data_IF_147317104365
#
_entry.id   IF_147317104365
#
_cell.length_a   1.000
_cell.length_b   1.000
_cell.length_c   1.000
_cell.angle_alpha   90.00
_cell.angle_beta   90.00
_cell.angle_gamma   90.00
#
_symmetry.space_group_name_H-M   'P 1'
#
loop_
_entity.id
_entity.type
_entity.pdbx_description
1 polymer ?
#
# COMPACT_ATOMS: atom_id res chain seq x y z
N UNK A 1 11.00 -7.21 -1.44
CA UNK A 1 11.79 -5.99 -2.12
C UNK A 1 10.60 -5.90 -2.98
N UNK A 2 9.04 -7.06 -3.71
CA UNK A 2 8.10 -6.35 -4.26
C UNK A 2 7.33 -5.25 -3.38
N UNK A 3 7.17 -4.96 -2.67
CA UNK A 3 5.92 -4.34 -1.37
C UNK A 3 7.37 -2.88 -1.65
N UNK A 4 8.40 -2.92 -1.48
CA UNK A 4 9.37 -1.74 -1.30
C UNK A 4 8.98 -1.02 -2.46
N UNK A 5 8.30 -1.11 -3.42
CA UNK A 5 8.44 -0.35 -4.40
C UNK A 5 7.15 -0.14 -5.11
N UNK A 6 6.15 -1.35 -4.78
CA UNK A 6 4.84 -0.73 -4.87
C UNK A 6 4.32 0.82 -4.34
N UNK A 7 3.72 0.94 -5.14
CA UNK A 7 2.92 2.19 -4.99
C UNK A 7 3.52 3.53 -5.68
N UNK A 8 4.28 3.11 -6.61
CA UNK A 8 4.52 4.09 -7.28
C UNK A 8 3.83 4.88 -8.76
N UNK A 9 2.87 4.14 -8.92
CA UNK A 9 1.48 4.68 -9.57
C UNK A 9 0.43 5.73 -8.94
N UNK A 10 0.89 6.30 -7.54
CA UNK A 10 0.23 6.88 -6.87
C UNK A 10 -0.05 8.54 -7.64
N UNK A 11 1.34 9.05 -8.10
CA UNK A 11 1.35 10.22 -8.81
C UNK A 11 0.44 9.74 -10.06
N UNK A 12 0.55 9.30 -10.23
CA UNK A 12 -0.33 8.81 -11.87
C UNK A 12 -1.86 9.01 -11.20
N UNK A 13 -2.36 8.29 -10.31
CA UNK A 13 -3.92 8.91 -9.77
C UNK A 13 -4.15 10.34 -9.46
N UNK A 14 -3.33 11.15 -8.69
CA UNK A 14 -3.67 12.35 -8.70
C UNK A 14 -2.46 13.35 -9.95
N UNK A 15 -2.80 12.89 -11.29
CA UNK A 15 -2.23 13.72 -11.98
C UNK A 15 -3.20 14.65 -12.46
N UNK A 16 -4.64 14.32 -12.55
CA UNK A 16 -5.63 15.23 -12.79
C UNK A 16 -5.76 16.28 -12.01
N UNK A 17 -5.39 16.51 -10.66
CA UNK A 17 -5.03 17.93 -10.15
C UNK A 17 -3.73 18.26 -9.70
N UNK A 18 -2.70 17.75 -11.02
CA UNK A 18 -1.15 18.25 -11.33
C UNK A 18 -0.81 19.18 -12.43
N UNK A 19 -0.60 20.35 -12.01
CA UNK A 19 0.44 21.10 -13.35
C UNK A 19 1.03 20.47 -14.22
N UNK A 20 0.93 20.52 -15.42
CA UNK A 20 1.91 19.48 -16.65
C UNK A 20 1.84 18.19 -15.95
N UNK A 21 0.62 18.05 -15.29
CA UNK A 21 0.43 16.30 -15.36
C UNK A 21 1.29 15.04 -16.08
N UNK A 22 1.48 15.13 -17.69
CA UNK A 22 2.59 14.31 -18.48
C UNK A 22 3.91 14.47 -17.41
N UNK A 23 4.09 15.13 -17.40
CA UNK A 23 5.76 15.15 -17.56
C UNK A 23 5.60 15.36 -15.41
N UNK A 24 5.21 15.79 -14.78
CA UNK A 24 5.45 15.62 -13.01
C UNK A 24 5.01 14.25 -13.09
N UNK A 25 3.90 13.85 -13.35
CA UNK A 25 3.55 12.43 -12.86
C UNK A 25 4.59 10.94 -13.41
N UNK A 26 5.03 11.22 -14.56
CA UNK A 26 6.17 10.24 -15.17
C UNK A 26 7.51 10.79 -14.29
N UNK A 27 8.11 12.15 -14.01
CA UNK A 27 9.04 12.37 -13.07
C UNK A 27 8.59 11.93 -11.77
N UNK A 28 7.17 11.59 -10.93
CA UNK A 28 6.98 11.03 -9.59
C UNK A 28 7.18 9.78 -9.68
N UNK A 29 6.91 8.69 -10.62
CA UNK A 29 6.61 7.44 -11.02
C UNK A 29 8.11 6.99 -10.73
N UNK A 30 8.92 7.23 -11.62
CA UNK A 30 10.66 6.97 -11.67
C UNK A 30 11.35 7.26 -10.53
N UNK A 31 10.68 8.68 -9.81
CA UNK A 31 11.79 9.14 -8.59
C UNK A 31 11.47 8.27 -7.28
N UNK A 32 10.12 8.05 -7.15
CA UNK A 32 9.68 7.17 -5.96
C UNK A 32 10.46 5.51 -6.43
N UNK A 33 10.17 5.38 -7.34
CA UNK A 33 10.62 3.71 -7.86
C UNK A 33 12.49 4.05 -7.08
N UNK A 34 13.11 4.95 -7.90
CA UNK A 34 14.35 4.97 -7.41
C UNK A 34 14.84 4.93 -6.35
N UNK A 35 14.12 6.34 -5.39
CA UNK A 35 13.93 6.31 -4.32
C UNK A 35 13.96 5.20 -3.21
N UNK A 36 12.72 4.88 -3.46
CA UNK A 36 12.15 3.71 -2.43
C UNK A 36 13.30 2.17 -3.10
N UNK A 37 13.51 2.08 -3.83
CA UNK A 37 14.45 0.42 -4.65
C UNK A 37 16.32 1.27 -3.48
N UNK A 38 16.43 2.21 -3.81
CA UNK A 38 17.81 2.47 -2.96
C UNK A 38 17.54 2.73 -1.30
N UNK A 39 16.37 3.43 -0.77
CA UNK A 39 15.94 3.82 0.58
C UNK A 39 15.99 2.04 0.99
N UNK A 40 15.12 1.62 0.70
CA UNK A 40 14.85 0.19 0.78
C UNK A 40 15.29 -1.29 0.70
N UNK A 41 16.56 -0.75 -0.01
CA UNK A 41 17.84 -1.69 0.01
C UNK A 41 18.60 -1.68 1.28
N UNK A 42 18.77 -0.09 1.34
CA UNK A 42 19.76 -0.10 2.47
C UNK A 42 18.43 -0.54 3.79
N UNK A 43 17.07 -0.51 3.76
CA UNK A 43 16.92 -1.00 5.05
C UNK A 43 16.91 -2.41 5.28
N UNK A 44 16.43 -3.01 3.77
CA UNK A 44 17.08 -4.73 4.24
C UNK A 44 18.06 -4.77 4.57
N UNK A 45 19.38 -4.44 4.35
CA UNK A 45 20.82 -4.42 4.72
C UNK A 45 20.84 -4.39 6.09
N UNK A 46 20.20 -3.23 6.48
CA UNK A 46 20.02 -2.98 8.11
C UNK A 46 19.73 -4.18 8.73
N UNK A 47 18.71 -4.27 8.36
CA UNK A 47 17.60 -5.72 9.27
C UNK A 47 18.64 -7.11 9.22
N UNK A 48 19.41 -7.45 7.65
CA UNK A 48 20.04 -8.74 7.53
C UNK A 48 21.08 -8.34 8.77
N UNK A 49 21.53 -7.39 8.79
CA UNK A 49 22.83 -7.43 9.90
C UNK A 49 22.55 -7.25 11.07
N UNK A 50 21.38 -6.40 11.17
CA UNK A 50 20.67 -6.61 12.64
C UNK A 50 20.33 -8.29 13.26
N UNK A 51 19.96 -9.18 12.30
CA UNK A 51 19.73 -10.52 12.74
C UNK A 51 20.77 -11.21 12.77
N UNK A 52 20.77 -11.64 13.96
CA UNK A 52 21.67 -12.28 14.66
C UNK A 52 21.26 -14.19 14.67
N UNK A 53 20.10 -13.91 14.86
CA UNK A 53 19.35 -15.22 14.86
C UNK A 53 18.01 -15.22 14.36
N UNK A 54 18.36 -15.90 13.41
CA UNK A 54 17.59 -16.01 12.08
C UNK A 54 16.62 -17.46 12.88
N UNK A 55 16.72 -18.36 13.09
CA UNK A 55 15.97 -19.20 13.88
C UNK A 55 15.19 -18.66 15.00
N UNK A 56 15.19 -17.86 16.11
CA UNK A 56 14.59 -17.46 16.97
C UNK A 56 13.90 -16.65 16.44
N UNK A 57 14.52 -15.72 15.32
CA UNK A 57 12.47 -14.47 14.82
C UNK A 57 11.92 -15.30 13.83
N UNK A 58 12.28 -16.52 13.49
CA UNK A 58 11.01 -17.14 12.80
C UNK A 58 10.35 -17.71 13.83
N UNK A 59 11.20 -18.18 15.25
CA UNK A 59 9.92 -18.62 15.67
C UNK A 59 8.95 -17.71 16.26
N UNK A 60 9.29 -16.29 16.55
CA UNK A 60 8.81 -15.31 17.33
C UNK A 60 7.47 -14.71 16.35
N UNK A 61 7.83 -15.06 14.81
CA UNK A 61 6.49 -14.74 13.50
C UNK A 61 6.41 -13.66 13.43
N UNK A 62 6.80 -12.59 14.07
CA UNK A 62 7.14 -11.13 13.31
C UNK A 62 8.48 -10.76 13.51
N UNK A 63 9.10 -9.93 12.46
CA UNK A 63 10.69 -10.40 12.02
C UNK A 63 10.89 -9.05 12.35
N UNK A 64 10.19 -7.77 12.24
CA UNK A 64 10.62 -6.24 12.40
C UNK A 64 10.83 -6.20 14.10
N UNK A 65 9.64 -6.33 14.58
CA UNK A 65 9.93 -5.91 16.26
C UNK A 65 10.46 -6.40 16.85
N UNK A 66 10.94 -8.15 16.58
CA UNK A 66 11.49 -9.43 17.24
C UNK A 66 12.90 -9.08 17.24
N UNK A 67 13.78 -8.29 15.59
CA UNK A 67 14.90 -7.36 15.18
C UNK A 67 14.66 -6.20 16.42
N UNK A 68 14.30 -5.64 16.03
CA UNK A 68 13.96 -4.31 16.74
C UNK A 68 14.60 -4.33 18.67
N UNK A 69 13.73 -5.43 19.21
CA UNK A 69 13.97 -6.22 20.63
C UNK A 69 15.45 -6.57 20.89
N UNK A 70 15.82 -7.69 19.44
CA UNK A 70 16.97 -8.60 20.03
C UNK A 70 18.34 -7.50 19.50
N UNK A 71 18.16 -6.42 18.54
CA UNK A 71 19.23 -5.77 18.38
C UNK A 71 19.67 -4.19 19.20
N UNK A 72 18.32 -4.10 19.75
CA UNK A 72 18.49 -2.74 20.40
C UNK A 72 17.67 -2.59 21.82
N UNK A 73 18.61 -1.47 22.71
CA UNK A 73 17.94 -1.61 23.78
C UNK A 73 16.53 -0.83 23.88
N UNK A 74 15.62 -1.50 24.96
CA UNK A 74 14.00 -1.02 25.19
C UNK A 74 13.73 0.35 24.37
N UNK A 75 14.12 0.89 24.94
CA UNK A 75 13.92 2.36 24.60
C UNK A 75 13.87 2.91 23.71
N UNK A 76 15.10 2.36 22.53
CA UNK A 76 15.11 2.56 21.14
C UNK A 76 14.24 1.47 19.92
N UNK A 77 14.14 0.55 20.87
CA UNK A 77 13.05 -0.73 20.35
C UNK A 77 11.64 0.03 19.79
N UNK A 78 11.14 0.57 21.14
CA UNK A 78 9.83 1.08 21.84
C UNK A 78 9.75 2.24 20.36
N UNK A 79 11.20 3.60 20.13
CA UNK A 79 10.88 4.29 19.44
C UNK A 79 10.61 4.05 18.02
N UNK A 80 11.22 3.15 17.45
CA UNK A 80 11.18 2.62 16.44
C UNK A 80 10.61 1.59 16.00
N UNK A 81 9.45 1.40 16.87
CA UNK A 81 8.26 0.69 16.54
C UNK A 81 6.61 1.61 16.41
N UNK A 82 7.04 3.15 17.61
CA UNK A 82 6.20 4.13 17.12
C UNK A 82 6.52 4.19 15.48
N UNK A 83 7.58 5.07 15.03
CA UNK A 83 8.17 5.48 13.93
C UNK A 83 7.26 4.94 12.73
N UNK A 84 7.54 3.19 13.00
CA UNK A 84 6.69 2.37 11.94
C UNK A 84 5.47 2.42 12.23
N UNK A 85 4.48 2.21 13.16
CA UNK A 85 3.19 2.70 13.22
C UNK A 85 2.86 3.49 12.31
N UNK A 86 3.47 4.80 12.87
CA UNK A 86 3.40 6.12 12.27
C UNK A 86 3.15 6.39 10.44
N UNK A 87 4.24 5.37 10.05
CA UNK A 87 4.60 5.43 8.85
C UNK A 87 3.66 4.38 8.07
N UNK A 88 2.99 3.29 8.68
CA UNK A 88 1.72 2.51 8.55
C UNK A 88 0.57 3.47 8.16
N UNK A 89 0.83 3.99 9.07
CA UNK A 89 -0.74 4.88 8.94
C UNK A 89 -0.90 6.11 7.92
N UNK A 90 0.11 6.80 7.60
CA UNK A 90 0.29 7.50 6.10
C UNK A 90 0.49 6.44 5.28
N UNK A 91 0.95 5.62 5.17
CA UNK A 91 0.94 4.55 3.96
C UNK A 91 -0.81 3.99 3.50
N UNK A 92 -1.74 4.21 5.00
CA UNK A 92 -2.69 4.11 4.85
C UNK A 92 -3.61 4.80 4.59
N UNK A 93 -3.49 6.01 4.56
CA UNK A 93 -4.41 7.48 4.40
C UNK A 93 -3.65 7.40 2.93
N UNK A 94 -2.67 6.99 2.16
CA UNK A 94 -1.86 7.12 0.60
C UNK A 94 -3.14 6.26 -0.19
N UNK A 95 -3.04 4.89 0.75
CA UNK A 95 -3.39 3.86 0.06
C UNK A 95 -5.04 4.39 -0.35
N UNK A 96 -6.04 4.65 0.81
CA UNK A 96 -7.20 5.45 0.64
C UNK A 96 -7.45 6.61 -0.16
N UNK A 97 -6.55 7.21 -0.12
CA UNK A 97 -6.44 8.33 -1.11
C UNK A 97 -6.61 8.07 -2.59
N UNK A 98 -5.11 7.13 -2.91
CA UNK A 98 -5.01 6.67 -4.68
C UNK A 98 -6.91 5.62 -4.87
N UNK A 99 -6.79 5.09 -3.91
CA UNK A 99 -8.33 4.31 -4.35
C UNK A 99 -9.61 4.78 -4.47
N UNK A 100 -9.87 6.15 -3.53
CA UNK A 100 -10.58 6.79 -3.34
C UNK A 100 -10.82 7.65 -5.07
N UNK A 101 -9.67 8.45 -5.68
CA UNK A 101 -9.85 9.01 -6.81
C UNK A 101 -10.04 7.93 -7.58
N UNK A 102 -9.08 6.56 -7.73
CA UNK A 102 -9.61 5.78 -8.80
C UNK A 102 -11.28 5.23 -8.74
N UNK A 103 -12.35 4.89 -7.49
CA UNK A 103 -12.88 4.98 -7.54
C UNK A 103 -14.43 5.84 -8.11
N UNK A 104 -13.52 7.44 -7.92
CA UNK A 104 -14.41 8.79 -8.58
C UNK A 104 -13.93 8.67 -9.79
N UNK A 105 -12.89 8.42 -10.64
CA UNK A 105 -13.13 8.50 -12.00
C UNK A 105 -13.52 7.28 -12.69
N UNK A 106 -13.51 5.99 -12.19
CA UNK A 106 -14.30 5.17 -12.50
C UNK A 106 -16.01 5.31 -12.83
N UNK A 107 -16.25 5.74 -11.19
CA UNK A 107 -17.59 6.04 -10.88
C UNK A 107 -18.11 7.31 -12.61
N UNK A 108 -17.35 8.27 -12.69
CA UNK A 108 -17.39 9.22 -13.90
C UNK A 108 -17.44 9.04 -14.51
N UNK A 109 -17.05 7.82 -15.29
CA UNK A 109 -17.31 7.30 -16.76
C UNK A 109 -18.41 5.71 -16.36
N UNK A 110 -19.13 6.20 -15.19
CA UNK A 110 -20.15 4.70 -15.03
C UNK A 110 -19.63 3.89 -15.16
N UNK A 111 -18.30 3.36 -15.13
CA UNK A 111 -18.07 2.03 -14.95
C UNK A 111 -18.15 1.09 -13.94
N UNK A 112 -18.91 1.63 -12.61
CA UNK A 112 -19.23 1.43 -11.36
C UNK A 112 -20.63 1.46 -10.94
N UNK A 113 -21.34 -0.11 -10.26
CA UNK A 113 -22.69 0.28 -9.81
C UNK A 113 -22.70 1.08 -9.03
N UNK A 114 -23.73 2.04 -8.87
CA UNK A 114 -23.98 3.42 -8.03
C UNK A 114 -23.62 4.46 -8.15
N UNK A 115 -22.90 4.65 -9.31
CA UNK A 115 -21.73 5.86 -10.00
C UNK A 115 -22.49 6.89 -9.45
N UNK A 116 -23.59 7.41 -9.31
CA UNK A 116 -23.93 8.41 -9.09
C UNK A 116 -24.19 8.89 -7.35
N UNK A 117 -23.71 7.97 -6.48
CA UNK A 117 -23.31 8.32 -5.51
C UNK A 117 -22.21 8.33 -5.28
N UNK A 118 -20.80 7.50 -5.87
CA UNK A 118 -19.62 7.88 -5.60
C UNK A 118 -19.30 9.24 -6.57
N UNK A 119 -19.77 9.81 -7.16
CA UNK A 119 -19.23 11.21 -7.95
C UNK A 119 -19.41 12.00 -7.43
N UNK A 120 -19.79 12.29 -5.86
CA UNK A 120 -20.49 13.55 -5.28
C UNK A 120 -19.19 13.67 -4.69
N UNK A 121 -18.98 14.89 -4.47
CA UNK A 121 -18.23 16.04 -4.20
C UNK A 121 -18.73 16.61 -2.94
N UNK A 122 -17.55 16.84 -2.42
CA UNK A 122 -17.90 17.19 -1.11
C UNK A 122 -17.15 19.19 -1.65
N UNK A 123 -17.69 20.17 -0.69
CA UNK A 123 -17.81 21.40 -0.38
C UNK A 123 -16.26 21.90 -1.14
N UNK A 124 -14.77 21.02 -0.57
CA UNK A 124 -14.03 21.49 -1.05
C UNK A 124 -13.19 20.75 -2.06
N UNK A 125 -14.10 20.70 -2.92
CA UNK A 125 -14.54 19.51 -4.20
C UNK A 125 -13.35 18.00 -4.17
N UNK A 126 -13.25 17.26 -2.83
CA UNK A 126 -12.88 16.04 -2.31
C UNK A 126 -13.60 14.68 -2.41
N UNK A 127 -13.67 14.02 -3.08
CA UNK A 127 -14.55 12.72 -3.32
C UNK A 127 -14.90 12.01 -2.24
N UNK A 128 -15.45 12.64 -1.24
CA UNK A 128 -15.47 12.20 0.53
C UNK A 128 -16.11 10.71 0.45
N UNK A 129 -17.72 11.49 -0.55
CA UNK A 129 -18.53 9.74 -0.52
C UNK A 129 -17.32 8.58 -1.29
N UNK A 130 -16.49 8.47 -2.24
CA UNK A 130 -15.98 7.68 -2.79
C UNK A 130 -14.49 7.34 -1.73
N UNK A 131 -14.29 8.09 -0.85
CA UNK A 131 -13.23 7.87 0.72
C UNK A 131 -14.08 6.75 1.58
N UNK A 132 -15.26 7.44 2.12
CA UNK A 132 -15.53 6.85 2.91
C UNK A 132 -16.05 5.05 2.55
N UNK A 133 -16.23 5.19 0.87
CA UNK A 133 -16.90 4.00 0.51
C UNK A 133 -15.36 2.70 0.15
N UNK A 134 -14.49 3.31 -0.14
CA UNK A 134 -13.33 2.43 0.26
C UNK A 134 -12.77 2.22 1.53
N UNK A 135 -12.69 3.57 2.70
CA UNK A 135 -12.22 2.87 3.99
C UNK A 135 -13.65 1.92 4.76
N UNK A 136 -14.88 1.80 4.23
CA UNK A 136 -15.78 0.96 4.27
C UNK A 136 -15.39 -0.57 3.96
N UNK A 137 -15.20 -0.63 2.59
CA UNK A 137 -14.85 -1.66 2.08
C UNK A 137 -13.45 -2.65 2.70
N UNK A 138 -12.26 -1.27 3.08
CA UNK A 138 -11.05 -1.89 3.52
C UNK A 138 -11.55 -2.08 4.77
N UNK A 139 -12.46 -1.92 5.98
CA UNK A 139 -12.29 -2.41 7.16
C UNK A 139 -13.53 -3.94 6.74
N UNK A 140 -14.25 -4.11 5.69
CA UNK A 140 -14.88 -5.25 5.92
C UNK A 140 -14.07 -6.46 5.26
N UNK A 141 -13.01 -6.08 4.46
CA UNK A 141 -11.85 -6.91 3.94
C UNK A 141 -11.46 -7.56 5.34
N UNK A 142 -10.90 -6.57 6.04
CA UNK A 142 -10.35 -6.81 7.45
C UNK A 142 -10.63 -7.30 8.47
N UNK A 143 -12.27 -7.96 8.42
CA UNK A 143 -12.86 -8.33 9.41
C UNK A 143 -12.35 -9.93 9.53
N UNK A 144 -12.13 -10.45 8.81
CA UNK A 144 -11.77 -12.01 8.46
C UNK A 144 -10.55 -12.18 9.89
N UNK A 145 -10.06 -11.15 9.21
CA UNK A 145 -8.59 -11.30 10.03
C UNK A 145 -8.29 -10.87 11.83
N UNK A 146 -9.79 -10.79 12.51
CA UNK A 146 -10.14 -10.67 14.10
C UNK A 146 -10.10 -12.03 14.31
N UNK A 147 -10.68 -13.12 13.45
CA UNK A 147 -11.15 -14.58 13.71
C UNK A 147 -9.69 -15.33 13.57
N UNK A 148 -8.42 -15.03 13.71
CA UNK A 148 -7.26 -15.47 14.12
C UNK A 148 -7.54 -17.09 14.86
N UNK A 149 -6.99 -18.32 14.06
CA UNK A 149 -6.77 -19.39 14.82
C UNK A 149 -5.91 -19.21 16.22
N UNK A 150 -6.45 -19.72 17.41
CA UNK A 150 -5.65 -19.80 18.14
C UNK A 150 -3.97 -20.41 18.02
N UNK A 151 -3.26 -19.59 17.90
CA UNK A 151 -1.41 -19.98 17.71
C UNK A 151 -0.65 -19.22 16.72
N UNK A 152 -1.78 -18.90 15.47
CA UNK A 152 -1.17 -18.02 14.21
C UNK A 152 -0.83 -16.12 15.45
N UNK A 153 0.38 -16.11 14.51
CA UNK A 153 0.71 -14.59 15.37
C UNK A 153 0.38 -13.51 13.67
N UNK A 154 0.06 -14.42 12.54
CA UNK A 154 -0.62 -13.59 11.46
C UNK A 154 -1.71 -14.05 10.77
N UNK A 155 -3.12 -13.37 10.82
CA UNK A 155 -3.81 -14.12 9.85
C UNK A 155 -3.83 -14.68 8.81
N UNK A 156 -4.19 -16.13 8.79
CA UNK A 156 -4.43 -16.57 7.37
C UNK A 156 -5.31 -15.47 6.16
N UNK A 157 -6.25 -14.78 7.10
CA UNK A 157 -6.70 -14.02 6.09
C UNK A 157 -5.93 -12.69 5.38
N UNK A 158 -5.12 -12.10 6.32
CA UNK A 158 -3.97 -11.38 5.84
C UNK A 158 -3.15 -11.36 4.64
N UNK A 159 -2.67 -12.86 4.50
CA UNK A 159 -2.00 -13.72 3.59
C UNK A 159 -2.97 -13.67 2.14
N UNK A 160 -4.09 -13.98 2.48
CA UNK A 160 -5.31 -14.21 1.57
C UNK A 160 -5.18 -13.01 0.98
N UNK A 161 -5.89 -11.32 1.25
CA UNK A 161 -5.89 -10.61 0.86
C UNK A 161 -4.65 -9.70 0.09
N UNK A 162 -3.30 -10.13 0.62
CA UNK A 162 -2.34 -9.11 0.51
C UNK A 162 -1.98 -10.47 -0.95
N UNK A 163 -1.97 -11.66 -1.29
CA UNK A 163 -2.08 -12.52 -2.41
C UNK A 163 -3.13 -11.86 -3.60
N UNK A 164 -4.51 -11.53 -3.02
CA UNK A 164 -5.36 -11.20 -4.25
C UNK A 164 -5.03 -9.74 -4.47
N UNK A 165 -4.38 -9.29 -3.79
CA UNK A 165 -4.24 -7.42 -4.17
C UNK A 165 -3.05 -7.71 -5.44
N UNK A 166 -1.85 -8.43 -5.00
CA UNK A 166 -0.44 -8.71 -5.90
C UNK A 166 -1.39 -9.11 -6.86
N UNK A 167 -1.81 -10.25 -7.40
CA UNK A 167 -2.27 -10.80 -8.65
C UNK A 167 -3.40 -9.75 -9.04
N UNK A 168 -4.22 -9.21 -8.49
CA UNK A 168 -4.96 -7.60 -9.00
C UNK A 168 -4.09 -6.72 -9.90
N UNK A 169 -2.91 -6.46 -9.10
CA UNK A 169 -1.67 -5.65 -9.98
C UNK A 169 -1.23 -5.62 -10.85
N UNK A 170 -0.91 -7.12 -10.86
CA UNK A 170 0.01 -7.84 -11.78
C UNK A 170 -1.00 -8.07 -13.18
N UNK A 171 -2.39 -8.15 -13.19
CA UNK A 171 -3.20 -7.93 -14.03
C UNK A 171 -3.91 -6.71 -14.22
N UNK A 172 -3.68 -5.37 -13.53
CA UNK A 172 -4.35 -4.73 -14.00
C UNK A 172 -2.65 -3.82 -15.29
N UNK A 173 -1.66 -4.33 -14.41
CA UNK A 173 -0.64 -3.96 -15.38
C UNK A 173 0.15 -4.29 -16.60
N UNK A 174 -0.43 -5.71 -16.63
CA UNK A 174 -0.42 -6.60 -18.16
C UNK A 174 -1.10 -6.26 -19.06
N UNK A 175 -2.40 -5.74 -18.89
CA UNK A 175 -3.72 -5.50 -19.80
C UNK A 175 -3.03 -4.46 -20.97
N UNK A 176 -2.43 -3.14 -20.42
CA UNK A 176 -2.34 -2.09 -20.57
C UNK A 176 -0.98 -2.41 -21.72
N UNK A 177 -0.21 -3.08 -20.65
CA UNK A 177 1.36 -3.65 -21.70
C UNK A 177 0.87 -4.67 -22.69
N UNK A 178 0.41 -5.80 -22.47
CA UNK A 178 -0.63 -6.65 -24.01
C UNK A 178 -1.18 -5.63 -24.63
N UNK A 179 -2.17 -4.73 -24.60
CA UNK A 179 -2.89 -3.74 -25.90
C UNK A 179 -1.99 -2.75 -26.43
N UNK A 180 -1.07 -2.64 -25.53
CA UNK A 180 0.32 -1.01 -26.63
C UNK A 180 1.03 -2.35 -27.39
N UNK A 181 1.21 -3.53 -26.95
CA UNK A 181 2.09 -4.31 -27.65
C UNK A 181 1.08 -5.20 -28.80
N UNK A 182 -0.23 -4.99 -29.08
CA UNK A 182 -1.05 -5.31 -30.01
C UNK A 182 -1.10 -4.52 -30.97
N UNK A 183 -0.93 -2.76 -30.47
CA UNK A 183 -1.44 -1.83 -31.16
C UNK A 183 0.02 -1.83 -31.86
N UNK A 184 1.30 -1.51 -31.26
CA UNK A 184 2.85 -1.02 -31.81
C UNK A 184 3.18 -1.86 -33.45
#
# INVERSE_FOLDING_TARGET
>A
TQYTITGFDASAHVSEETGSASKAAAKGMWQSVAYSAIGGWLLLLSFLFAATDVEGLNKAGGFAPAIFQSALSAGWAQILLIITCVGQFFCGMSCVTAASRMLFAFSRDRAVPGHQYWTRLDSNRNPSHAAFGVGFFALVLTLPALWAPKGTVVPVAFFAVTSITVLGLFLAFMIPIYLRWKQG
#
